data_IF_679261256241
#
_entry.id   IF_679261256241
#
_cell.length_a   1.000
_cell.length_b   1.000
_cell.length_c   1.000
_cell.angle_alpha   90.00
_cell.angle_beta   90.00
_cell.angle_gamma   90.00
#
_symmetry.space_group_name_H-M   'P 1'
#
loop_
_entity.id
_entity.type
_entity.pdbx_description
1 polymer ?
#
# COMPACT_ATOMS: atom_id res chain seq x y z
N UNK A 1 -32.45 -17.79 20.52
CA UNK A 1 -31.37 -18.51 20.80
C UNK A 1 -30.08 -18.29 20.61
N UNK A 2 -29.04 -17.38 21.61
CA UNK A 2 -28.13 -17.28 21.12
C UNK A 2 -26.65 -17.95 21.14
N UNK A 3 -27.12 -19.73 21.77
CA UNK A 3 -26.29 -20.47 21.49
C UNK A 3 -25.63 -21.33 20.46
N UNK A 4 -25.48 -21.09 19.70
CA UNK A 4 -24.51 -20.89 18.48
C UNK A 4 -23.16 -20.83 18.63
N UNK A 5 -21.87 -21.86 18.16
CA UNK A 5 -20.75 -21.90 18.18
C UNK A 5 -19.91 -20.62 17.25
N UNK A 6 -20.73 -19.94 16.32
CA UNK A 6 -20.24 -19.22 15.66
C UNK A 6 -20.62 -17.62 16.74
N UNK A 7 -21.62 -17.76 17.75
CA UNK A 7 -21.46 -16.32 18.96
C UNK A 7 -20.57 -16.41 19.84
N UNK A 8 -20.16 -17.67 20.47
CA UNK A 8 -18.39 -17.86 21.15
C UNK A 8 -17.30 -17.52 20.39
N UNK A 9 -17.27 -17.64 19.26
CA UNK A 9 -15.97 -17.02 18.51
C UNK A 9 -15.95 -15.69 18.32
N UNK A 10 -17.36 -15.07 17.78
CA UNK A 10 -17.57 -13.67 17.51
C UNK A 10 -17.10 -13.07 19.12
N UNK A 11 -17.26 -13.38 20.34
CA UNK A 11 -17.24 -12.84 21.53
C UNK A 11 -15.32 -13.16 22.15
N UNK A 12 -15.36 -14.06 21.06
CA UNK A 12 -13.65 -14.68 21.96
C UNK A 12 -12.49 -13.50 20.74
N UNK A 13 -13.18 -13.70 19.66
CA UNK A 13 -12.36 -13.61 18.42
C UNK A 13 -12.66 -12.33 17.65
N UNK A 14 -13.65 -11.58 17.88
CA UNK A 14 -14.23 -10.62 16.66
C UNK A 14 -14.89 -11.20 15.12
N UNK A 15 -14.97 -12.67 15.02
CA UNK A 15 -15.14 -12.96 13.94
C UNK A 15 -16.91 -12.80 13.65
N UNK A 16 -16.70 -12.37 12.91
CA UNK A 16 -18.32 -12.20 12.16
C UNK A 16 -18.78 -13.15 11.32
N UNK A 17 -18.20 -14.07 10.62
CA UNK A 17 -18.14 -14.91 9.62
C UNK A 17 -17.23 -14.94 8.53
N UNK A 18 -18.43 -15.99 7.57
CA UNK A 18 -17.17 -15.94 6.27
C UNK A 18 -18.36 -15.13 5.11
N UNK A 19 -17.54 -14.59 4.73
CA UNK A 19 -18.48 -13.67 3.39
C UNK A 19 -17.47 -13.58 2.13
N UNK A 20 -18.06 -14.41 1.09
CA UNK A 20 -17.33 -14.32 -0.15
C UNK A 20 -15.99 -15.37 -0.51
N UNK A 21 -16.11 -16.20 1.03
CA UNK A 21 -14.67 -16.82 0.75
C UNK A 21 -13.66 -16.06 1.77
N UNK A 22 -13.93 -15.14 2.08
CA UNK A 22 -13.34 -14.72 3.26
C UNK A 22 -13.62 -14.55 5.00
N UNK A 23 -12.74 -14.83 5.64
CA UNK A 23 -12.83 -14.70 6.74
C UNK A 23 -12.68 -13.80 7.13
N UNK A 24 -14.35 -12.93 8.11
CA UNK A 24 -14.00 -11.68 8.49
C UNK A 24 -14.24 -11.51 10.20
N UNK A 25 -13.64 -10.38 10.20
CA UNK A 25 -13.14 -9.82 11.06
C UNK A 25 -13.59 -8.72 11.52
N UNK A 26 -14.42 -8.03 12.69
CA UNK A 26 -14.70 -6.38 13.01
C UNK A 26 -13.24 -6.12 14.24
N UNK A 27 -12.78 -4.82 13.64
CA UNK A 27 -11.86 -3.99 14.26
C UNK A 27 -12.01 -2.77 14.47
N UNK A 28 -11.86 -2.67 16.13
CA UNK A 28 -12.60 -1.32 16.00
C UNK A 28 -11.13 0.55 16.13
N UNK A 29 -9.97 -0.25 15.64
CA UNK A 29 -8.93 0.68 15.41
C UNK A 29 -8.60 0.71 13.92
N UNK A 30 -9.19 0.69 13.09
CA UNK A 30 -8.92 0.51 11.94
C UNK A 30 -8.46 1.86 11.25
N UNK A 31 -7.64 2.26 10.45
CA UNK A 31 -7.27 3.43 9.71
C UNK A 31 -8.15 4.09 9.16
N UNK A 32 -7.78 5.39 9.25
CA UNK A 32 -8.98 6.38 8.40
C UNK A 32 -8.20 6.79 7.77
N UNK A 33 -8.34 6.42 6.01
CA UNK A 33 -8.05 7.48 5.15
C UNK A 33 -9.24 9.04 4.89
N UNK A 34 -8.18 10.07 4.78
CA UNK A 34 -9.13 11.23 4.49
C UNK A 34 -9.31 11.33 2.86
N UNK A 35 -10.24 12.58 3.14
CA UNK A 35 -10.88 12.40 1.61
C UNK A 35 -9.70 13.14 0.77
N UNK A 36 -9.79 12.60 -0.62
CA UNK A 36 -8.91 13.29 -1.03
C UNK A 36 -9.23 14.68 -1.45
N UNK A 37 -7.92 15.42 -1.18
CA UNK A 37 -8.44 16.82 -1.37
C UNK A 37 -7.74 17.69 -2.56
N UNK A 38 -7.12 16.85 -3.57
CA UNK A 38 -6.90 17.20 -5.32
C UNK A 38 -8.06 17.67 -5.68
N UNK A 39 -7.52 18.93 -6.92
CA UNK A 39 -9.09 18.40 -7.72
C UNK A 39 -8.43 19.29 -9.11
N UNK A 40 -8.58 19.04 -10.61
CA UNK A 40 -8.44 20.04 -11.21
C UNK A 40 -6.98 19.67 -11.67
N UNK A 41 -6.49 18.61 -10.83
CA UNK A 41 -5.19 18.27 -11.68
C UNK A 41 -5.47 17.36 -12.93
N UNK A 42 -4.30 17.01 -13.63
CA UNK A 42 -4.17 16.65 -14.97
C UNK A 42 -2.54 16.19 -14.95
N UNK A 43 -2.33 15.01 -15.76
CA UNK A 43 -1.30 14.44 -16.67
C UNK A 43 -0.59 16.01 -16.72
N UNK A 44 0.88 16.11 -16.52
CA UNK A 44 1.62 17.12 -17.73
C UNK A 44 2.73 16.38 -18.35
N UNK A 45 3.00 16.50 -19.55
CA UNK A 45 3.49 15.95 -20.81
C UNK A 45 5.16 17.01 -20.61
N UNK A 46 5.20 17.77 -20.12
CA UNK A 46 6.44 18.75 -19.88
C UNK A 46 6.26 19.11 -21.90
N UNK A 47 5.43 19.35 -22.24
CA UNK A 47 5.17 19.74 -23.38
C UNK A 47 5.80 18.90 -24.74
N UNK A 48 5.96 17.27 -24.09
CA UNK A 48 6.16 16.27 -25.14
C UNK A 48 5.35 16.13 -25.92
N UNK A 49 4.08 16.22 -25.45
CA UNK A 49 2.80 15.58 -26.33
C UNK A 49 2.12 14.46 -25.61
N UNK A 50 2.83 13.49 -25.04
CA UNK A 50 2.58 12.35 -24.64
C UNK A 50 3.54 11.26 -23.71
N UNK A 51 2.85 11.64 -22.45
CA UNK A 51 3.76 10.60 -21.34
C UNK A 51 4.11 9.56 -22.07
N UNK A 52 5.58 8.73 -22.07
CA UNK A 52 5.76 7.42 -22.24
C UNK A 52 5.27 6.31 -21.66
N UNK A 53 4.98 5.08 -21.81
CA UNK A 53 4.32 4.17 -21.37
C UNK A 53 5.53 3.54 -20.58
N UNK A 54 5.36 2.94 -19.42
CA UNK A 54 5.90 2.59 -18.85
C UNK A 54 6.66 0.89 -19.27
N UNK A 55 7.42 1.25 -19.34
CA UNK A 55 8.62 -0.34 -20.10
C UNK A 55 8.97 -0.66 -18.79
N UNK A 56 8.75 -1.98 -18.82
CA UNK A 56 9.28 -3.15 -17.50
C UNK A 56 10.86 -3.55 -17.56
N UNK A 57 11.93 -2.89 -16.82
CA UNK A 57 12.83 -3.11 -16.79
C UNK A 57 13.53 -3.63 -15.48
N UNK A 58 14.66 -4.57 -16.12
CA UNK A 58 15.85 -5.89 -14.74
C UNK A 58 16.49 -4.52 -13.99
N UNK A 59 17.12 -4.23 -14.76
CA UNK A 59 17.97 -2.73 -14.00
C UNK A 59 17.68 -1.37 -14.75
N UNK A 60 18.17 -0.33 -13.26
CA UNK A 60 18.51 0.83 -13.94
C UNK A 60 20.31 1.48 -13.54
N UNK A 61 20.59 2.40 -13.93
CA UNK A 61 21.61 3.00 -13.61
C UNK A 61 21.87 4.06 -12.37
N UNK A 62 22.20 4.05 -11.79
CA UNK A 62 22.05 5.08 -10.52
C UNK A 62 23.71 5.12 -10.48
N UNK A 63 24.13 6.64 -9.42
CA UNK A 63 24.96 6.95 -8.90
C UNK A 63 26.00 5.88 -8.22
N UNK A 64 25.86 4.94 -7.90
CA UNK A 64 26.44 3.64 -7.65
C UNK A 64 26.29 2.57 -7.91
N UNK A 65 25.94 2.21 -9.37
CA UNK A 65 26.07 1.59 -10.73
C UNK A 65 24.71 0.81 -10.81
N UNK A 66 24.40 -0.57 -10.98
CA UNK A 66 23.23 -0.94 -11.79
C UNK A 66 22.53 -1.78 -10.34
N UNK A 67 21.72 -0.92 -10.52
CA UNK A 67 20.19 -1.44 -9.57
C UNK A 67 19.34 -2.00 -9.78
N UNK A 68 18.86 -2.84 -8.88
CA UNK A 68 16.84 -3.43 -9.64
C UNK A 68 15.87 -2.63 -9.77
N UNK A 69 15.10 -2.54 -10.56
CA UNK A 69 14.24 -1.61 -10.64
C UNK A 69 12.85 -2.67 -10.23
N UNK A 70 11.55 -1.47 -9.69
CA UNK A 70 11.04 -2.45 -8.83
C UNK A 70 9.54 -1.78 -9.96
N UNK A 71 9.50 -2.58 -11.06
CA UNK A 71 8.33 -2.63 -12.05
C UNK A 71 7.00 -2.56 -11.42
N UNK A 72 6.44 -2.32 -10.56
CA UNK A 72 4.94 -1.97 -9.94
C UNK A 72 4.94 -0.68 -9.42
N UNK A 73 6.17 -0.02 -9.54
CA UNK A 73 6.07 1.55 -9.71
C UNK A 73 6.11 1.97 -10.98
N UNK A 74 6.00 3.22 -10.86
CA UNK A 74 6.24 4.08 -11.68
C UNK A 74 5.74 5.63 -11.28
N UNK A 75 7.03 6.62 -11.27
CA UNK A 75 6.26 7.96 -11.51
C UNK A 75 5.96 9.06 -12.43
N UNK A 76 5.16 9.50 -12.42
CA UNK A 76 4.34 10.41 -13.03
C UNK A 76 4.23 11.48 -12.79
N UNK A 77 4.43 12.82 -13.75
CA UNK A 77 4.50 13.96 -13.82
C UNK A 77 2.56 14.73 -14.08
N UNK A 78 2.09 15.63 -13.12
CA UNK A 78 1.24 15.96 -13.15
C UNK A 78 1.22 17.39 -12.81
N UNK A 79 0.18 18.23 -13.54
CA UNK A 79 0.26 19.92 -12.93
C UNK A 79 0.43 20.40 -12.23
N UNK A 80 0.17 19.65 -11.05
CA UNK A 80 0.92 20.14 -9.33
C UNK A 80 0.13 18.64 -8.30
N UNK A 81 1.00 18.55 -7.42
CA UNK A 81 0.93 17.42 -6.35
C UNK A 81 0.32 18.31 -5.48
N UNK A 82 -0.26 19.37 -5.24
CA UNK A 82 -0.69 20.55 -4.01
C UNK A 82 -2.05 19.01 -3.68
N UNK A 83 -2.11 18.98 -2.20
CA UNK A 83 -3.59 18.15 -2.11
C UNK A 83 -3.77 17.17 -2.29
N UNK A 84 -2.24 16.54 -2.78
CA UNK A 84 -2.05 14.96 -3.07
C UNK A 84 -1.44 14.03 -1.82
N UNK A 85 -2.32 12.97 -1.28
CA UNK A 85 -1.93 12.00 -0.04
C UNK A 85 -1.45 11.00 -1.02
N UNK A 86 -0.14 9.90 0.17
CA UNK A 86 0.35 9.17 -0.59
C UNK A 86 -1.05 8.00 0.31
N UNK A 87 -1.48 7.24 -0.76
CA UNK A 87 -2.66 6.40 -0.92
C UNK A 87 -3.77 6.52 -1.22
N UNK A 88 -3.97 7.71 -2.04
CA UNK A 88 -4.98 8.21 -2.99
C UNK A 88 -5.65 7.60 -4.01
N UNK A 89 -6.90 6.95 -4.36
CA UNK A 89 -7.30 6.46 -5.46
C UNK A 89 -7.62 7.13 -6.36
N UNK A 90 -7.42 6.77 -8.05
CA UNK A 90 -7.80 7.84 -8.65
C UNK A 90 -7.39 7.42 -10.19
N UNK A 91 -8.42 7.70 -10.91
CA UNK A 91 -8.25 7.58 -12.67
C UNK A 91 -7.97 8.07 -13.26
N UNK A 92 -7.78 7.90 -14.29
CA UNK A 92 -6.82 9.30 -15.60
C UNK A 92 -7.97 8.83 -16.56
N UNK A 93 -8.56 10.20 -17.16
CA UNK A 93 -9.55 10.32 -18.34
C UNK A 93 -8.94 9.53 -19.76
N UNK A 94 -10.27 8.46 -20.01
CA UNK A 94 -9.63 7.91 -21.48
C UNK A 94 -8.76 6.86 -20.99
N UNK A 95 -8.16 6.66 -19.85
CA UNK A 95 -6.97 5.10 -19.72
C UNK A 95 -7.84 4.03 -19.39
N UNK A 96 -8.45 3.35 -19.98
CA UNK A 96 -9.28 2.16 -19.51
C UNK A 96 -8.53 0.72 -19.46
N UNK A 97 -9.29 0.16 -18.64
CA UNK A 97 -8.20 -1.43 -18.11
C UNK A 97 -8.49 -2.65 -19.31
N UNK A 98 -7.49 -3.36 -19.01
CA UNK A 98 -7.63 -4.72 -19.93
C UNK A 98 -7.55 -5.61 -19.47
N UNK A 99 -8.34 -6.71 -19.96
CA UNK A 99 -8.48 -7.98 -19.40
C UNK A 99 -6.65 -8.74 -19.42
N UNK A 100 -6.62 -9.24 -18.57
CA UNK A 100 -5.03 -9.84 -18.52
C UNK A 100 -4.11 -10.55 -19.43
N UNK A 101 -5.56 -11.45 -19.77
CA UNK A 101 -5.02 -13.34 -20.58
C UNK A 101 -5.54 -12.31 -22.42
N UNK A 102 -6.74 -11.62 -22.73
CA UNK A 102 -7.00 -11.07 -24.11
C UNK A 102 -6.21 -9.91 -24.48
N UNK A 103 -5.64 -8.93 -23.17
CA UNK A 103 -4.98 -7.72 -23.82
C UNK A 103 -6.44 -6.72 -24.31
N UNK A 104 -7.91 -7.38 -24.03
CA UNK A 104 -8.13 -6.27 -24.52
C UNK A 104 -9.20 -5.29 -23.75
N UNK A 105 -9.68 -3.73 -23.95
CA UNK A 105 -10.07 -3.15 -23.05
C UNK A 105 -11.23 -3.95 -22.53
N UNK A 106 -11.86 -3.49 -20.86
CA UNK A 106 -12.72 -3.83 -20.44
C UNK A 106 -13.87 -3.13 -20.19
N UNK A 107 -13.72 -1.64 -21.10
CA UNK A 107 -14.21 -0.19 -21.32
C UNK A 107 -14.70 0.44 -19.67
N UNK A 108 -13.90 0.15 -18.36
CA UNK A 108 -13.79 0.48 -17.16
C UNK A 108 -12.48 1.27 -16.95
N UNK A 109 -12.51 2.80 -16.45
CA UNK A 109 -11.65 3.07 -16.55
C UNK A 109 -10.74 2.20 -15.48
N UNK A 110 -9.58 2.47 -15.19
CA UNK A 110 -7.87 1.60 -14.54
C UNK A 110 -7.60 2.63 -13.38
N UNK A 111 -7.91 1.99 -12.14
CA UNK A 111 -7.75 3.05 -11.42
C UNK A 111 -6.03 2.05 -10.22
N UNK A 112 -5.56 3.65 -10.23
CA UNK A 112 -4.31 4.11 -9.56
C UNK A 112 -4.13 4.24 -8.26
N UNK A 113 -3.27 4.39 -7.81
CA UNK A 113 -2.99 4.69 -6.34
C UNK A 113 -1.42 5.46 -6.31
N UNK A 114 -1.57 6.38 -5.48
CA UNK A 114 -0.64 7.20 -5.16
C UNK A 114 -0.03 6.47 -4.13
N UNK A 115 1.72 6.20 -4.23
CA UNK A 115 2.33 5.71 -3.25
C UNK A 115 2.93 6.64 -2.57
N UNK A 116 4.05 8.13 -3.41
CA UNK A 116 4.77 8.94 -2.90
C UNK A 116 4.07 9.95 -3.71
N UNK A 117 4.07 11.44 -3.14
CA UNK A 117 4.85 12.48 -3.82
C UNK A 117 5.89 13.03 -3.31
N UNK A 118 6.31 12.91 -4.76
CA UNK A 118 7.96 12.93 -4.17
C UNK A 118 8.19 14.42 -4.73
N UNK A 119 7.52 15.42 -5.59
CA UNK A 119 8.24 16.57 -5.70
C UNK A 119 6.82 17.52 -5.72
N UNK A 120 6.43 18.82 -6.21
CA UNK A 120 5.76 19.78 -6.40
C UNK A 120 4.64 19.56 -7.65
N UNK A 121 5.12 18.72 -8.46
CA UNK A 121 4.60 18.20 -9.77
C UNK A 121 4.72 16.30 -10.05
N UNK A 122 5.37 16.37 -9.43
CA UNK A 122 5.96 14.49 -9.47
C UNK A 122 5.16 13.38 -8.56
N UNK A 123 4.59 12.80 -8.80
CA UNK A 123 4.28 11.42 -7.56
C UNK A 123 4.43 9.98 -8.21
N UNK A 124 5.29 9.07 -7.54
CA UNK A 124 5.05 7.73 -8.02
C UNK A 124 3.25 7.13 -7.49
N UNK A 125 3.19 6.06 -8.41
CA UNK A 125 2.20 5.16 -8.69
C UNK A 125 1.92 3.94 -8.62
N UNK A 126 0.82 3.26 -8.09
CA UNK A 126 0.69 1.60 -8.54
C UNK A 126 -0.53 1.52 -9.06
N UNK A 127 -0.65 0.59 -9.87
CA UNK A 127 0.34 -0.21 -10.98
C UNK A 127 0.80 0.68 -11.68
N UNK A 128 1.93 0.84 -12.69
CA UNK A 128 2.58 1.50 -13.54
C UNK A 128 1.34 1.21 -14.76
N UNK A 129 1.31 2.17 -15.89
CA UNK A 129 0.99 2.15 -17.22
C UNK A 129 1.47 2.18 -18.21
N UNK A 130 1.23 0.87 -18.40
CA UNK A 130 1.89 -0.16 -19.91
C UNK A 130 0.40 -0.10 -20.75
N UNK A 131 1.08 0.88 -21.49
CA UNK A 131 -0.03 0.83 -22.66
C UNK A 131 0.30 -0.07 -23.97
N UNK A 132 1.84 -0.09 -24.16
CA UNK A 132 1.88 -0.66 -25.63
C UNK A 132 2.18 0.20 -27.06
N UNK A 133 2.41 1.25 -26.58
CA UNK A 133 2.10 2.82 -28.19
C UNK A 133 3.64 2.15 -29.14
N UNK A 134 3.12 2.56 -30.42
CA UNK A 134 4.11 2.71 -31.16
C UNK A 134 4.42 1.18 -31.38
N UNK A 135 5.96 0.99 -31.43
CA UNK A 135 6.93 -0.46 -31.92
C UNK A 135 6.80 -0.77 -30.63
N UNK A 136 5.86 -1.89 -29.78
CA UNK A 136 5.94 -2.13 -28.41
C UNK A 136 7.14 -3.32 -28.60
N UNK A 137 7.61 -3.07 -27.25
CA UNK A 137 8.73 -4.25 -26.57
C UNK A 137 7.59 -5.42 -26.08
N UNK A 138 8.12 -6.41 -26.57
CA UNK A 138 7.06 -7.75 -25.72
C UNK A 138 7.47 -8.19 -24.40
N UNK A 139 7.73 -7.08 -23.44
CA UNK A 139 7.71 -6.51 -22.02
C UNK A 139 6.52 -5.82 -21.85
N UNK A 140 6.38 -5.02 -22.94
CA UNK A 140 4.67 -4.16 -23.09
C UNK A 140 3.95 -4.72 -23.69
N UNK A 141 4.13 -5.74 -24.16
CA UNK A 141 2.80 -6.51 -24.56
C UNK A 141 2.36 -7.62 -23.76
N UNK A 142 2.86 -7.80 -22.95
CA UNK A 142 3.16 -9.15 -21.59
C UNK A 142 2.46 -8.50 -20.80
N UNK A 143 2.42 -7.68 -20.44
CA UNK A 143 2.42 -7.03 -18.93
C UNK A 143 1.57 -5.85 -19.11
N UNK A 144 0.70 -5.45 -20.61
CA UNK A 144 0.30 -4.58 -21.02
C UNK A 144 -0.97 -4.24 -20.04
N UNK A 145 -1.42 -3.48 -19.33
CA UNK A 145 -2.48 -3.45 -18.23
C UNK A 145 -3.37 -2.06 -18.53
N UNK A 146 -3.31 -1.22 -19.22
CA UNK A 146 -4.10 -0.64 -19.99
C UNK A 146 -4.10 -0.51 -21.63
N UNK A 147 -5.49 0.09 -22.33
CA UNK A 147 -5.79 -0.23 -23.37
C UNK A 147 -4.77 0.63 -24.28
N UNK A 148 -4.54 1.88 -23.87
CA UNK A 148 -3.46 3.21 -24.50
C UNK A 148 -2.68 3.39 -23.10
N UNK A 149 -1.98 4.08 -23.62
CA UNK A 149 -0.79 4.71 -22.79
C UNK A 149 -1.63 6.45 -22.59
N UNK A 150 -1.08 7.14 -21.65
CA UNK A 150 -1.44 8.35 -21.49
C UNK A 150 -1.29 9.11 -22.67
N UNK A 151 -1.99 9.53 -23.51
CA UNK A 151 -1.87 10.16 -24.76
C UNK A 151 -2.12 11.44 -24.58
N UNK A 152 -2.62 11.84 -23.73
CA UNK A 152 -3.40 13.58 -24.15
C UNK A 152 -2.55 14.31 -22.98
N UNK A 153 -1.79 15.23 -23.04
CA UNK A 153 -1.16 16.14 -22.16
C UNK A 153 -2.83 16.98 -21.75
N UNK A 154 -2.59 17.43 -20.56
CA UNK A 154 -3.93 17.63 -19.44
C UNK A 154 -5.02 16.35 -19.51
N UNK A 155 -4.75 15.46 -19.53
CA UNK A 155 -5.64 14.05 -19.19
C UNK A 155 -6.06 14.60 -17.74
N UNK A 156 -7.62 14.59 -17.36
CA UNK A 156 -8.03 14.52 -16.28
C UNK A 156 -7.61 13.65 -15.27
N UNK A 157 -7.15 13.85 -14.25
CA UNK A 157 -7.20 13.10 -12.94
C UNK A 157 -8.82 13.07 -12.09
N UNK A 158 -9.07 11.89 -11.84
CA UNK A 158 -10.59 12.14 -11.03
C UNK A 158 -10.51 11.59 -9.82
N UNK A 159 -10.07 11.62 -8.90
CA UNK A 159 -9.97 11.02 -7.08
C UNK A 159 -11.49 10.07 -7.04
N UNK A 160 -11.11 8.62 -6.27
CA UNK A 160 -11.62 7.79 -5.77
C UNK A 160 -12.33 8.65 -4.60
N UNK A 161 -11.57 8.39 -4.00
CA UNK A 161 -11.55 8.98 -2.14
C UNK A 161 -12.08 10.32 -1.91
N UNK A 162 -13.55 10.71 -2.58
CA UNK A 162 -14.09 11.80 -2.82
C UNK A 162 -14.04 11.91 -0.88
N UNK A 163 -14.76 11.13 -0.10
CA UNK A 163 -14.97 11.09 1.61
C UNK A 163 -13.93 10.12 1.94
N UNK A 164 -13.99 10.57 3.34
CA UNK A 164 -13.02 9.97 4.57
C UNK A 164 -14.00 9.32 4.93
N UNK A 165 -13.46 8.09 4.78
CA UNK A 165 -13.73 6.51 4.66
C UNK A 165 -12.45 5.77 5.96
N UNK A 166 -13.41 4.58 6.63
CA UNK A 166 -12.73 4.22 7.62
C UNK A 166 -11.78 2.78 6.09
N UNK A 167 -10.66 2.33 6.34
CA UNK A 167 -10.14 1.21 5.83
C UNK A 167 -10.87 -0.31 5.96
N UNK A 168 -11.35 -0.81 5.44
CA UNK A 168 -11.45 -2.44 5.18
C UNK A 168 -10.49 -2.92 4.82
N UNK A 169 -9.43 -3.49 5.16
CA UNK A 169 -7.95 -4.26 4.76
C UNK A 169 -8.86 -5.61 4.45
N UNK A 170 -8.27 -6.38 3.23
CA UNK A 170 -8.66 -7.99 2.62
C UNK A 170 -7.17 -8.08 2.60
N UNK A 171 -6.94 -9.63 2.34
CA UNK A 171 -5.51 -9.86 2.31
C UNK A 171 -5.63 -11.94 2.50
N UNK A 172 -5.04 -12.64 1.57
CA UNK A 172 -4.37 -13.47 1.55
C UNK A 172 -3.06 -13.83 2.73
N UNK A 173 -3.56 -15.16 2.88
CA UNK A 173 -2.73 -15.58 3.59
C UNK A 173 -1.27 -14.93 3.73
N UNK A 174 -0.75 -15.45 2.82
CA UNK A 174 0.66 -15.42 1.98
C UNK A 174 1.05 -13.65 1.55
N UNK A 175 0.14 -12.88 1.89
CA UNK A 175 0.00 -11.65 1.15
C UNK A 175 1.12 -10.76 2.61
N UNK A 176 1.27 -11.07 3.78
CA UNK A 176 1.47 -10.21 4.52
C UNK A 176 2.52 -10.81 5.37
N UNK A 177 3.38 -10.54 5.86
CA UNK A 177 4.68 -11.12 6.39
C UNK A 177 4.84 -10.27 7.74
N UNK A 178 5.16 -10.91 8.98
CA UNK A 178 5.59 -9.69 9.98
C UNK A 178 6.85 -10.78 10.38
N UNK A 179 7.92 -10.15 10.85
CA UNK A 179 9.42 -10.82 11.07
C UNK A 179 9.58 -10.15 12.20
N UNK A 180 9.45 -11.12 13.20
CA UNK A 180 10.06 -10.97 14.65
C UNK A 180 11.39 -10.65 14.80
N UNK A 181 11.74 -9.56 15.40
CA UNK A 181 13.12 -9.18 16.35
C UNK A 181 13.26 -9.54 17.13
N UNK A 182 14.47 -9.23 17.82
CA UNK A 182 14.84 -9.33 18.60
C UNK A 182 15.72 -8.40 19.72
N UNK A 183 15.18 -7.74 20.64
CA UNK A 183 16.15 -6.36 21.13
C UNK A 183 17.38 -6.83 21.75
N UNK A 184 18.74 -6.33 21.40
CA UNK A 184 20.22 -6.13 21.64
C UNK A 184 19.97 -5.53 23.43
N UNK A 185 19.86 -5.86 24.93
CA UNK A 185 20.04 -5.36 25.70
C UNK A 185 20.89 -5.79 26.28
N UNK A 186 22.31 -4.99 26.32
CA UNK A 186 23.98 -5.11 27.31
C UNK A 186 23.78 -5.72 28.62
N UNK A 187 24.39 -6.78 28.89
CA UNK A 187 24.38 -7.23 30.02
C UNK A 187 25.07 -6.19 31.36
N UNK A 188 25.92 -5.38 31.00
CA UNK A 188 26.30 -4.52 31.88
C UNK A 188 25.35 -3.10 32.30
N UNK A 189 24.19 -3.41 31.76
CA UNK A 189 23.21 -2.32 31.64
C UNK A 189 22.86 -1.90 32.88
N UNK A 190 23.04 -2.97 34.27
CA UNK A 190 22.63 -3.03 35.36
C UNK A 190 21.29 -2.76 35.60
N UNK A 191 20.47 -3.58 34.26
CA UNK A 191 19.03 -3.48 34.82
C UNK A 191 18.65 -4.57 34.66
N UNK A 192 17.26 -5.15 35.19
CA UNK A 192 16.86 -6.45 35.07
C UNK A 192 15.77 -6.43 33.79
N UNK A 193 16.12 -7.81 33.54
CA UNK A 193 15.36 -7.70 31.89
C UNK A 193 14.80 -8.85 32.41
N UNK A 194 13.12 -8.81 31.64
CA UNK A 194 12.36 -10.12 31.20
C UNK A 194 12.02 -10.32 29.91
N UNK A 195 12.24 -11.73 29.38
CA UNK A 195 11.57 -11.49 28.18
C UNK A 195 10.65 -12.53 28.13
N UNK A 196 9.48 -12.58 27.26
CA UNK A 196 8.33 -13.27 26.86
C UNK A 196 8.27 -13.25 25.44
N UNK A 197 8.10 -14.24 24.81
CA UNK A 197 7.32 -14.57 23.72
C UNK A 197 6.07 -15.06 23.61
N UNK A 198 5.38 -14.40 22.37
CA UNK A 198 3.37 -14.80 22.13
C UNK A 198 3.83 -16.38 21.34
N UNK A 199 2.31 -16.42 21.31
CA UNK A 199 2.60 -17.69 20.43
C UNK A 199 2.55 -17.15 18.70
N UNK A 200 2.70 -16.13 18.70
CA UNK A 200 2.83 -15.42 17.42
C UNK A 200 4.27 -15.31 17.15
N UNK A 201 5.37 -15.85 18.09
CA UNK A 201 6.54 -15.18 17.94
C UNK A 201 7.25 -14.17 18.22
N UNK A 202 6.71 -13.01 18.46
CA UNK A 202 6.76 -11.84 18.97
C UNK A 202 7.21 -11.64 20.30
N UNK A 203 8.66 -11.19 20.38
CA UNK A 203 9.28 -11.19 21.87
C UNK A 203 9.08 -9.78 22.35
N UNK A 204 8.73 -9.82 23.55
CA UNK A 204 8.42 -8.60 24.26
C UNK A 204 9.44 -8.63 25.59
N UNK A 205 9.89 -7.64 25.92
CA UNK A 205 10.98 -7.46 26.41
C UNK A 205 10.72 -6.60 27.26
N UNK A 206 10.89 -7.01 29.10
CA UNK A 206 10.29 -5.78 29.88
C UNK A 206 11.54 -5.93 30.56
N UNK A 207 11.73 -4.15 30.47
CA UNK A 207 13.15 -3.66 31.32
C UNK A 207 12.64 -2.85 32.87
N UNK A 208 13.02 -3.29 34.38
CA UNK A 208 12.78 -2.67 35.18
C UNK A 208 13.88 -1.72 36.05
N UNK A 209 13.20 -0.32 36.05
CA UNK A 209 14.69 0.28 36.55
C UNK A 209 14.17 1.43 37.76
N UNK A 210 15.28 1.53 38.71
CA UNK A 210 14.89 2.53 39.95
C UNK A 210 15.02 3.36 39.67
N UNK A 211 14.70 4.41 39.50
CA UNK A 211 15.22 5.65 39.27
C UNK A 211 15.70 6.78 40.78
N UNK A 212 16.60 6.79 41.45
CA UNK A 212 17.21 7.34 42.54
C UNK A 212 16.79 8.50 43.23
N UNK A 213 16.57 9.18 42.09
CA UNK A 213 16.72 11.00 42.65
C UNK A 213 15.20 10.85 42.38
N UNK A 214 14.07 10.08 41.65
CA UNK A 214 12.84 10.29 42.35
C UNK A 214 11.87 9.01 42.99
N UNK A 215 12.64 8.43 43.20
CA UNK A 215 12.47 7.15 44.20
C UNK A 215 11.34 6.34 43.56
N UNK A 216 11.42 6.55 41.90
CA UNK A 216 10.36 5.47 41.87
C UNK A 216 10.45 4.82 40.51
N UNK A 217 10.15 3.62 40.80
CA UNK A 217 10.30 2.41 39.78
C UNK A 217 9.45 2.52 38.80
N UNK A 218 10.28 2.39 37.45
CA UNK A 218 9.80 2.60 36.15
C UNK A 218 10.47 1.64 35.70
N UNK A 219 8.92 1.26 34.95
CA UNK A 219 8.73 -0.25 33.49
C UNK A 219 8.80 0.53 32.53
N UNK A 220 9.52 -0.47 31.53
CA UNK A 220 9.33 -0.31 29.85
C UNK A 220 9.34 -1.33 29.41
N UNK A 221 8.12 -1.63 28.05
CA UNK A 221 7.79 -2.96 27.72
C UNK A 221 8.20 -2.38 26.24
N UNK A 222 8.79 -3.16 25.64
CA UNK A 222 9.65 -3.14 24.33
C UNK A 222 8.95 -4.57 23.36
N UNK A 223 8.95 -4.34 22.26
CA UNK A 223 8.54 -5.44 20.55
C UNK A 223 9.61 -4.74 19.52
N UNK A 224 9.87 -5.53 18.91
CA UNK A 224 10.45 -5.16 17.52
C UNK A 224 9.64 -6.23 16.69
N UNK A 225 9.62 -5.84 15.75
CA UNK A 225 9.09 -6.43 14.68
C UNK A 225 8.59 -5.52 13.20
N UNK A 226 8.88 -6.45 12.23
CA UNK A 226 8.99 -5.57 11.21
C UNK A 226 7.45 -6.14 10.09
N UNK A 227 7.22 -5.53 9.45
CA UNK A 227 5.87 -5.93 8.58
C UNK A 227 6.72 -5.49 7.21
N UNK A 228 6.00 -6.42 6.40
CA UNK A 228 6.21 -6.58 4.54
C UNK A 228 5.12 -7.11 3.93
N UNK A 229 4.70 -6.36 2.99
CA UNK A 229 3.45 -6.75 1.89
C UNK A 229 4.64 -6.98 0.84
N UNK A 230 4.38 -8.76 0.73
CA UNK A 230 5.50 -9.15 0.27
C UNK A 230 4.92 -9.46 -1.31
N UNK A 231 3.49 -9.66 -1.39
CA UNK A 231 2.11 -9.88 -2.90
C UNK A 231 1.53 -9.10 -2.38
N UNK A 232 1.84 -7.98 -3.14
CA UNK A 232 0.59 -6.79 -3.33
C UNK A 232 -0.50 -7.26 -3.79
N UNK A 233 -0.70 -7.86 -4.99
CA UNK A 233 -1.73 -8.47 -5.90
C UNK A 233 -2.72 -9.05 -5.24
N UNK A 234 -2.14 -9.86 -4.12
CA UNK A 234 -3.21 -10.71 -2.91
C UNK A 234 -3.55 -9.77 -1.80
N UNK A 235 -3.35 -8.56 -1.54
CA UNK A 235 -4.00 -7.60 -0.51
C UNK A 235 -4.57 -6.56 -1.32
N UNK A 236 -5.41 -5.79 -0.42
CA UNK A 236 -6.27 -4.74 -1.20
C UNK A 236 -7.14 -3.72 -0.07
N UNK A 237 -7.43 -3.09 -0.20
CA UNK A 237 -8.66 -2.13 0.76
C UNK A 237 -9.47 -1.90 -0.05
N UNK A 238 -10.69 -1.77 0.72
CA UNK A 238 -12.17 -1.69 0.56
C UNK A 238 -12.58 -0.39 1.32
N UNK A 239 -13.07 0.55 0.51
CA UNK A 239 -13.37 1.75 1.16
C UNK A 239 -14.59 1.93 0.75
N UNK A 240 -16.18 2.24 1.84
CA UNK A 240 -17.02 2.25 2.40
C UNK A 240 -17.55 3.97 2.68
N UNK A 241 -18.55 4.18 1.79
CA UNK A 241 -19.17 5.66 2.33
C UNK A 241 -18.37 7.01 0.59
N UNK A 242 -18.34 5.95 -0.26
CA UNK A 242 -18.03 7.13 -1.60
C UNK A 242 -18.95 7.90 -1.82
#
# INVERSE_FOLDING_TARGET
>A
SFGNQKSERAYERNYVGMVAGFETYKFDYANRQTAAAGSGITIDTNGAGTQASFVPQATSTSVGGQINVDNRFQTVTVSSTASVAAGDAFTIAEVYAVHHITKQSTGQLKTFRVVSVDSGTTMTITPPIIGAQGTPTDAELQYKNVDVAIAADAAAIVFLNVNASQVNVFWQRDSLEMLPGRYAVPADAGVAVMRASTDQGIELVMQKFYDIDSMTIKYRLDTLFGVVNKNPEMSGILLFNQ
#
